data_IF_204674562118
#
_entry.id   IF_204674562118
#
_cell.length_a   1.000
_cell.length_b   1.000
_cell.length_c   1.000
_cell.angle_alpha   90.00
_cell.angle_beta   90.00
_cell.angle_gamma   90.00
#
_symmetry.space_group_name_H-M   'P 1'
#
loop_
_entity.id
_entity.type
_entity.pdbx_description
1 polymer ?
#
# COMPACT_ATOMS: atom_id res chain seq x y z
N UNK A 1 0.77 -10.31 0.10
CA UNK A 1 -0.62 -10.26 0.64
C UNK A 1 -0.84 -8.60 0.52
N UNK A 2 0.15 -7.85 0.66
CA UNK A 2 0.44 -6.59 -0.11
C UNK A 2 1.06 -6.19 -1.29
N UNK A 3 1.34 -7.29 -1.99
CA UNK A 3 1.50 -7.14 -3.35
C UNK A 3 0.27 -6.55 -4.23
N UNK A 4 -0.77 -8.20 -3.90
CA UNK A 4 -2.03 -7.69 -4.03
C UNK A 4 -3.02 -6.36 -4.03
N UNK A 5 -3.11 -6.66 -2.61
CA UNK A 5 -3.85 -4.89 -2.23
C UNK A 5 -3.12 -3.95 -2.90
N UNK A 6 -1.94 -3.63 -3.26
CA UNK A 6 -1.15 -2.48 -3.58
C UNK A 6 -1.73 -2.43 -4.97
N UNK A 7 -1.68 -3.80 -5.98
CA UNK A 7 -1.99 -3.33 -7.34
C UNK A 7 -3.76 -3.35 -7.26
N UNK A 8 -4.33 -3.73 -6.45
CA UNK A 8 -5.75 -3.52 -6.29
C UNK A 8 -6.27 -1.84 -6.14
N UNK A 9 -4.89 -1.32 -5.40
CA UNK A 9 -5.50 -0.37 -4.79
C UNK A 9 -4.63 1.06 -6.02
N UNK A 10 -3.59 0.25 -6.59
CA UNK A 10 -3.13 1.10 -7.89
C UNK A 10 -4.66 1.34 -9.00
N UNK A 11 -4.93 0.13 -9.30
CA UNK A 11 -6.03 -0.08 -9.97
C UNK A 11 -6.81 0.89 -10.30
N UNK A 12 -7.83 0.53 -8.43
CA UNK A 12 -8.57 1.30 -8.26
C UNK A 12 -9.06 3.26 -8.26
N UNK A 13 -7.52 3.94 -8.00
CA UNK A 13 -6.72 4.86 -8.45
C UNK A 13 -6.90 5.01 -9.80
N UNK A 14 -6.96 4.31 -10.78
CA UNK A 14 -6.69 4.51 -12.08
C UNK A 14 -5.24 4.51 -12.89
N UNK A 15 -4.52 4.59 -11.70
CA UNK A 15 -2.86 4.52 -12.02
C UNK A 15 -2.30 3.61 -13.32
N UNK A 16 -1.62 3.72 -13.73
CA UNK A 16 -0.66 2.81 -14.56
C UNK A 16 0.52 2.46 -13.66
N UNK A 17 0.95 1.35 -14.15
CA UNK A 17 2.34 0.93 -13.58
C UNK A 17 3.47 1.84 -13.64
N UNK A 18 3.77 2.70 -14.78
CA UNK A 18 4.08 3.72 -14.64
C UNK A 18 3.78 4.90 -14.10
N UNK A 19 2.85 5.48 -14.18
CA UNK A 19 2.41 6.40 -13.10
C UNK A 19 3.01 6.47 -11.87
N UNK A 20 2.68 5.14 -11.07
CA UNK A 20 3.14 4.92 -9.74
C UNK A 20 4.52 5.36 -9.84
N UNK A 21 5.42 4.82 -10.72
CA UNK A 21 6.65 4.97 -10.28
C UNK A 21 7.35 6.19 -10.93
N UNK A 22 6.60 6.89 -11.41
CA UNK A 22 7.33 8.26 -11.54
C UNK A 22 6.68 9.53 -10.16
N UNK A 23 5.43 8.72 -10.27
CA UNK A 23 5.17 9.53 -8.64
C UNK A 23 5.49 9.43 -7.20
N UNK A 24 6.23 7.98 -7.40
CA UNK A 24 7.37 7.41 -6.22
C UNK A 24 8.48 7.85 -6.92
N UNK A 25 9.08 8.39 -7.88
CA UNK A 25 10.62 9.06 -8.26
C UNK A 25 11.57 7.62 -8.39
N UNK A 26 10.52 6.44 -8.67
CA UNK A 26 11.38 5.01 -9.11
C UNK A 26 11.30 4.69 -10.21
N UNK A 27 12.03 3.37 -10.69
CA UNK A 27 12.23 3.02 -11.87
C UNK A 27 10.70 2.21 -12.15
N UNK A 28 10.62 1.98 -13.49
CA UNK A 28 9.70 1.10 -13.33
C UNK A 28 9.48 -0.30 -13.27
N UNK A 29 10.69 -0.45 -13.29
CA UNK A 29 10.73 -2.02 -12.92
C UNK A 29 11.09 -2.29 -11.43
N UNK A 30 11.52 -1.14 -10.69
CA UNK A 30 11.55 -1.42 -9.27
C UNK A 30 9.97 -1.57 -8.72
N UNK A 31 8.86 -0.56 -8.82
CA UNK A 31 7.99 -0.61 -9.02
C UNK A 31 7.27 -2.08 -9.72
N UNK A 32 7.23 -2.76 -10.22
CA UNK A 32 7.07 -3.77 -10.94
C UNK A 32 7.30 -5.30 -9.99
N UNK A 33 8.70 -5.13 -9.41
CA UNK A 33 8.99 -6.14 -8.20
C UNK A 33 8.10 -5.72 -6.99
N UNK A 34 7.76 -4.96 -6.73
CA UNK A 34 6.53 -4.84 -5.73
C UNK A 34 5.20 -5.41 -5.68
N UNK A 35 4.79 -5.41 -6.81
CA UNK A 35 3.77 -6.00 -7.13
C UNK A 35 3.80 -7.77 -7.43
N UNK A 36 4.95 -8.13 -7.72
CA UNK A 36 5.28 -9.09 -8.01
C UNK A 36 5.59 -10.18 -6.56
N UNK A 37 6.10 -9.34 -5.79
CA UNK A 37 6.14 -9.27 -4.55
C UNK A 37 8.19 -10.20 -4.77
N UNK A 38 8.71 -9.53 -5.64
CA UNK A 38 10.48 -10.45 -5.40
C UNK A 38 10.97 -8.90 -4.84
N UNK A 39 10.50 -7.67 -4.52
CA UNK A 39 11.21 -6.90 -3.32
C UNK A 39 10.08 -6.03 -2.61
N UNK A 40 10.47 -5.69 -1.82
CA UNK A 40 10.20 -4.81 -0.94
C UNK A 40 9.78 -3.02 -0.86
N UNK A 41 9.37 -2.50 -1.05
CA UNK A 41 9.71 -0.74 -0.86
C UNK A 41 10.31 -0.55 0.67
N UNK A 42 10.98 0.91 0.65
CA UNK A 42 11.50 1.06 2.25
C UNK A 42 10.23 1.73 2.52
N UNK A 43 10.54 2.20 3.72
CA UNK A 43 9.49 2.68 5.25
C UNK A 43 9.13 4.01 4.02
N UNK A 44 10.00 5.03 3.90
CA UNK A 44 9.45 6.16 3.49
C UNK A 44 8.92 5.90 1.86
N UNK A 45 8.95 4.75 1.21
CA UNK A 45 8.15 4.50 -0.28
C UNK A 45 6.85 3.92 0.11
N UNK A 46 6.93 3.29 1.51
CA UNK A 46 5.64 3.11 1.99
C UNK A 46 4.32 4.03 2.26
N UNK A 47 5.25 4.80 3.54
CA UNK A 47 4.45 6.30 3.57
C UNK A 47 4.28 6.78 2.62
N UNK A 48 4.73 7.28 1.25
CA UNK A 48 4.47 7.64 -0.30
C UNK A 48 3.43 6.95 -1.00
N UNK A 49 3.59 5.72 -0.73
CA UNK A 49 2.38 5.24 -1.03
C UNK A 49 0.79 5.43 -0.85
N UNK A 50 1.17 4.95 0.60
CA UNK A 50 -0.50 5.47 1.56
C UNK A 50 -1.14 6.71 0.99
N UNK A 51 -0.21 7.77 1.64
CA UNK A 51 -0.33 9.18 1.18
C UNK A 51 -1.04 9.33 -0.53
N UNK A 52 -0.35 9.01 -1.94
CA UNK A 52 -0.74 8.86 -2.90
C UNK A 52 -2.23 8.00 -2.81
N UNK A 53 -2.87 6.99 -2.18
CA UNK A 53 -3.44 6.62 -2.53
C UNK A 53 -4.38 6.94 -1.55
N UNK A 54 -4.24 7.90 -0.46
CA UNK A 54 -5.29 8.33 0.34
C UNK A 54 -5.76 7.43 1.63
N UNK A 55 -4.64 6.22 2.21
CA UNK A 55 -4.89 5.35 3.11
C UNK A 55 -4.76 4.98 4.04
N UNK A 56 -4.60 4.28 5.14
CA UNK A 56 -3.52 3.91 6.13
C UNK A 56 -2.44 3.28 5.98
N UNK A 57 -1.24 3.08 6.26
CA UNK A 57 0.00 1.87 6.00
C UNK A 57 -0.92 0.43 6.58
N UNK A 58 -1.91 0.64 7.60
CA UNK A 58 -2.45 -1.05 8.07
C UNK A 58 -3.86 -1.10 7.36
N UNK A 59 -4.29 -0.64 6.48
CA UNK A 59 -5.29 -1.04 5.19
C UNK A 59 -4.11 -1.38 4.46
N UNK A 60 -2.78 -0.57 3.52
CA UNK A 60 -1.79 -0.67 3.11
C UNK A 60 -1.26 -2.56 2.77
N UNK A 61 -1.17 -2.42 4.50
CA UNK A 61 -0.29 -3.97 4.74
C UNK A 61 -1.34 -5.14 5.30
N UNK A 62 -2.61 -4.79 4.73
CA UNK A 62 -3.14 -5.93 5.19
C UNK A 62 -3.61 -6.49 6.77
N UNK A 63 -3.62 -5.04 7.35
CA UNK A 63 -3.86 -5.23 8.86
C UNK A 63 -5.35 -4.62 9.47
N UNK A 64 -6.25 -4.51 8.45
CA UNK A 64 -7.51 -3.69 7.92
C UNK A 64 -8.51 -4.90 9.33
N UNK A 65 -8.20 -6.32 8.85
CA UNK A 65 -8.74 -7.58 9.94
C UNK A 65 -8.18 -7.27 11.53
N UNK A 66 -7.40 -7.06 11.43
CA UNK A 66 -6.56 -6.78 13.02
C UNK A 66 -7.34 -5.80 13.88
N UNK A 67 -7.26 -5.13 13.05
CA UNK A 67 -7.80 -3.56 13.79
C UNK A 67 -9.18 -3.34 13.65
N UNK A 68 -9.58 -4.30 13.26
CA UNK A 68 -11.82 -4.65 13.60
C UNK A 68 -11.88 -5.21 14.67
N UNK A 69 -10.84 -6.47 14.96
CA UNK A 69 -10.87 -7.33 16.02
C UNK A 69 -10.29 -6.42 17.13
N UNK A 70 -9.72 -5.74 17.21
CA UNK A 70 -9.33 -5.28 18.42
C UNK A 70 -10.05 -3.58 18.85
N UNK A 71 -10.49 -3.23 17.60
CA UNK A 71 -11.10 -1.92 17.67
C UNK A 71 -12.47 -1.95 19.21
N UNK A 72 -12.78 -3.04 19.23
CA UNK A 72 -14.06 -3.18 20.22
C UNK A 72 -13.37 -3.29 21.61
N UNK A 73 -12.51 -3.10 21.83
CA UNK A 73 -12.27 -2.86 23.32
C UNK A 73 -12.21 -2.15 24.08
N UNK A 74 -12.07 -0.64 22.76
CA UNK A 74 -11.54 0.21 23.53
C UNK A 74 -13.04 1.72 23.84
N UNK A 75 -14.57 0.76 23.84
CA UNK A 75 -16.08 1.44 24.79
C UNK A 75 -15.93 1.40 25.49
N UNK A 76 -15.29 0.61 26.90
CA UNK A 76 -15.43 1.13 28.15
C UNK A 76 -14.86 1.88 28.96
N UNK A 77 -15.05 3.51 28.52
CA UNK A 77 -15.23 4.38 29.70
C UNK A 77 -16.05 5.35 29.49
#
# INVERSE_FOLDING_TARGET
MFNKRLREMRMKCGFTQQNMADKLGISLNAYQKYEQSERSPSLDCLVSIADIFDISLDYLLCRDKFIQSHAASSDEY
#
